data_IF_522595952245
#
_entry.id   IF_522595952245
#
_cell.length_a   1.000
_cell.length_b   1.000
_cell.length_c   1.000
_cell.angle_alpha   90.00
_cell.angle_beta   90.00
_cell.angle_gamma   90.00
#
_symmetry.space_group_name_H-M   'P 1'
#
loop_
_entity.id
_entity.type
_entity.pdbx_description
1 polymer ?
#
# COMPACT_ATOMS: atom_id res chain seq x y z
N UNK A 1 17.25 -0.72 10.82
CA UNK A 1 17.30 -2.45 10.81
C UNK A 1 18.95 -2.78 10.70
N UNK A 2 18.78 -3.69 11.54
CA UNK A 2 20.03 -4.03 11.94
C UNK A 2 20.42 -5.70 11.77
N UNK A 3 21.17 -5.67 10.94
CA UNK A 3 21.32 -7.42 10.33
C UNK A 3 22.69 -8.00 10.95
N UNK A 4 22.48 -9.16 11.11
CA UNK A 4 23.99 -9.44 11.98
C UNK A 4 24.61 -10.89 11.20
N UNK A 5 25.63 -10.53 10.32
CA UNK A 5 26.27 -11.61 9.27
C UNK A 5 27.55 -12.03 9.94
N UNK A 6 27.93 -13.35 9.92
CA UNK A 6 29.65 -14.05 10.67
C UNK A 6 29.21 -15.01 9.41
N UNK A 7 30.57 -14.76 8.61
CA UNK A 7 30.93 -16.34 7.72
C UNK A 7 31.92 -15.93 6.79
N UNK A 8 32.99 -16.48 6.46
CA UNK A 8 34.45 -16.28 5.72
C UNK A 8 34.53 -16.98 4.86
N UNK A 9 33.18 -17.40 3.82
CA UNK A 9 32.91 -18.49 2.79
C UNK A 9 31.52 -19.03 2.50
N UNK A 10 30.80 -18.21 3.66
CA UNK A 10 29.16 -18.76 3.20
C UNK A 10 28.73 -17.59 4.19
N UNK A 11 28.01 -16.65 3.46
CA UNK A 11 28.01 -15.34 4.79
C UNK A 11 25.92 -15.97 4.95
N UNK A 12 25.94 -15.88 6.77
CA UNK A 12 24.60 -16.22 6.40
C UNK A 12 23.99 -15.43 7.52
N UNK A 13 22.75 -14.31 7.14
CA UNK A 13 22.20 -13.52 8.49
C UNK A 13 21.78 -14.62 9.38
N UNK A 14 22.06 -14.06 10.75
CA UNK A 14 21.99 -14.76 11.63
C UNK A 14 20.72 -14.04 12.56
N UNK A 15 20.02 -12.92 11.98
CA UNK A 15 18.76 -12.61 12.47
C UNK A 15 19.11 -10.89 12.08
N UNK A 16 18.02 -10.44 11.82
CA UNK A 16 17.41 -8.94 11.86
C UNK A 16 16.17 -8.14 12.80
N UNK A 17 16.40 -6.93 12.92
CA UNK A 17 15.14 -6.37 13.91
C UNK A 17 15.22 -4.65 13.39
N UNK A 18 14.10 -4.08 14.16
CA UNK A 18 13.69 -2.67 13.41
C UNK A 18 12.92 -2.49 14.75
N UNK A 19 13.40 -0.64 15.00
CA UNK A 19 12.25 -0.45 15.45
C UNK A 19 11.05 0.49 15.21
N UNK A 20 10.22 0.86 15.54
CA UNK A 20 8.79 1.39 15.42
C UNK A 20 8.75 2.63 14.91
N UNK A 21 7.76 3.48 14.55
CA UNK A 21 8.13 4.81 14.17
C UNK A 21 8.04 5.73 15.67
N UNK A 22 7.00 5.20 16.70
CA UNK A 22 6.92 5.61 18.13
C UNK A 22 8.86 5.42 18.64
N UNK A 23 8.99 3.95 19.14
CA UNK A 23 10.11 3.14 19.41
C UNK A 23 11.03 3.09 19.03
N UNK A 24 12.13 4.15 18.11
CA UNK A 24 13.19 3.69 17.08
C UNK A 24 14.65 3.08 17.44
N UNK A 25 14.37 3.13 19.25
CA UNK A 25 15.56 2.39 19.91
C UNK A 25 15.54 0.62 19.30
N UNK A 26 15.79 0.09 19.22
CA UNK A 26 15.45 -1.66 19.50
C UNK A 26 17.42 -2.59 19.84
N UNK A 27 16.83 -3.46 20.22
CA UNK A 27 17.72 -4.66 20.65
C UNK A 27 17.76 -5.83 19.85
N UNK A 28 19.06 -6.36 19.45
CA UNK A 28 19.07 -7.49 18.85
C UNK A 28 19.46 -8.32 20.18
N UNK A 29 18.56 -9.77 19.91
CA UNK A 29 19.46 -10.88 21.09
C UNK A 29 19.14 -12.29 19.76
N UNK A 30 20.26 -12.55 19.52
CA UNK A 30 19.96 -14.29 18.69
C UNK A 30 20.71 -14.58 19.04
N UNK A 31 20.83 -16.18 19.19
CA UNK A 31 22.78 -17.21 19.39
C UNK A 31 22.94 -17.38 17.71
N UNK A 32 24.32 -17.36 18.12
CA UNK A 32 25.48 -17.36 16.75
C UNK A 32 26.19 -18.09 17.02
N UNK A 33 26.85 -19.10 15.94
CA UNK A 33 27.46 -19.82 16.12
C UNK A 33 28.97 -19.28 15.58
N UNK A 34 29.98 -19.46 16.75
CA UNK A 34 31.66 -19.14 16.77
C UNK A 34 31.99 -20.33 16.27
N UNK A 35 32.96 -20.51 15.94
CA UNK A 35 34.44 -20.91 15.81
C UNK A 35 35.46 -20.93 16.57
N UNK A 36 36.08 -21.56 16.79
CA UNK A 36 37.86 -21.91 17.13
C UNK A 36 38.61 -20.45 16.08
N UNK A 37 39.29 -19.74 17.08
CA UNK A 37 40.08 -18.90 16.10
C UNK A 37 39.09 -17.50 16.13
N UNK A 38 39.70 -16.69 15.03
CA UNK A 38 39.29 -15.61 14.38
C UNK A 38 37.64 -15.59 13.98
N UNK A 39 36.68 -14.83 14.28
CA UNK A 39 35.57 -14.96 13.72
C UNK A 39 35.36 -13.71 13.17
N UNK A 40 34.24 -13.74 11.91
CA UNK A 40 34.18 -12.42 11.47
C UNK A 40 32.63 -11.91 11.80
N UNK A 41 32.50 -10.72 12.82
CA UNK A 41 31.05 -10.10 12.88
C UNK A 41 30.61 -8.95 12.02
N UNK A 42 30.13 -9.08 11.05
CA UNK A 42 29.18 -7.62 10.15
C UNK A 42 27.89 -7.81 10.59
N UNK A 43 28.11 -6.16 10.39
CA UNK A 43 26.62 -5.55 11.17
C UNK A 43 26.33 -4.76 10.04
N UNK A 44 24.81 -4.87 9.34
CA UNK A 44 24.04 -4.05 8.57
C UNK A 44 23.62 -3.35 9.25
N UNK A 45 23.82 -1.89 9.34
CA UNK A 45 22.50 -1.07 9.77
C UNK A 45 22.34 -0.23 8.56
N UNK A 46 20.74 0.19 8.81
CA UNK A 46 19.84 0.25 7.80
C UNK A 46 19.02 1.34 7.74
N UNK A 47 18.94 2.65 7.63
CA UNK A 47 18.13 3.48 7.28
C UNK A 47 17.42 3.35 6.39
N UNK A 48 15.58 4.17 7.29
CA UNK A 48 14.47 3.78 6.83
C UNK A 48 14.00 5.15 6.50
N UNK A 49 14.51 6.20 5.50
CA UNK A 49 14.53 7.81 5.55
C UNK A 49 14.76 8.40 7.02
N UNK A 50 15.08 9.62 7.23
CA UNK A 50 15.69 10.30 8.35
C UNK A 50 14.43 11.01 8.97
N UNK A 51 14.81 11.22 10.07
CA UNK A 51 13.75 12.44 11.12
C UNK A 51 13.33 13.24 10.15
N UNK A 52 12.21 13.93 10.47
CA UNK A 52 11.24 14.42 9.62
C UNK A 52 9.94 15.84 10.58
N UNK A 53 10.04 15.36 11.84
CA UNK A 53 9.58 16.02 12.59
C UNK A 53 9.66 15.75 13.98
N UNK A 54 9.82 16.60 14.92
CA UNK A 54 10.27 16.71 16.56
C UNK A 54 11.24 17.79 16.97
N UNK A 55 10.90 18.24 18.15
CA UNK A 55 12.36 19.54 18.57
C UNK A 55 13.91 18.16 18.25
N UNK A 56 14.26 18.69 17.67
CA UNK A 56 15.95 19.31 17.51
C UNK A 56 16.34 17.28 16.83
N UNK A 57 15.45 16.98 15.89
CA UNK A 57 15.21 16.04 14.85
C UNK A 57 16.32 15.58 14.75
N UNK A 58 16.91 16.58 14.09
CA UNK A 58 18.84 16.65 13.49
C UNK A 58 19.75 16.06 14.13
N UNK A 59 19.70 16.18 15.72
CA UNK A 59 20.39 15.47 16.65
C UNK A 59 20.40 13.95 16.79
N UNK A 60 19.25 13.31 16.08
CA UNK A 60 18.80 12.24 16.76
C UNK A 60 19.77 10.83 15.86
N UNK A 61 20.65 10.17 16.51
CA UNK A 61 21.23 8.96 15.97
C UNK A 61 20.71 8.31 15.13
N UNK A 62 20.92 7.85 14.24
CA UNK A 62 20.97 6.68 13.29
C UNK A 62 21.92 5.54 13.54
N UNK A 63 22.22 3.99 13.96
CA UNK A 63 22.84 3.64 13.59
C UNK A 63 23.36 2.87 14.66
N UNK A 64 24.27 1.56 15.05
CA UNK A 64 24.74 1.04 16.30
C UNK A 64 25.57 1.82 16.74
N UNK A 65 24.90 2.30 17.37
CA UNK A 65 25.45 3.04 18.96
C UNK A 65 26.21 2.38 20.19
N UNK A 66 25.82 1.30 20.13
CA UNK A 66 26.15 0.11 20.97
C UNK A 66 25.07 0.27 22.42
N UNK A 67 25.51 -0.53 23.56
CA UNK A 67 26.17 -2.11 23.51
C UNK A 67 25.96 -2.81 22.74
N UNK A 68 27.17 -3.16 22.17
CA UNK A 68 26.99 -4.79 21.60
C UNK A 68 28.20 -5.30 22.26
N UNK A 69 27.31 -6.91 22.67
CA UNK A 69 28.00 -7.76 23.76
C UNK A 69 27.64 -8.99 23.38
N UNK A 70 28.85 -9.60 23.80
CA UNK A 70 29.04 -11.55 23.37
C UNK A 70 28.58 -12.11 25.15
N UNK A 71 27.61 -12.61 25.02
CA UNK A 71 27.17 -13.43 25.81
C UNK A 71 27.35 -14.78 25.99
N UNK A 72 27.06 -15.44 26.83
CA UNK A 72 27.89 -17.04 27.28
C UNK A 72 29.12 -17.48 27.00
N UNK A 73 30.23 -16.72 27.20
CA UNK A 73 31.65 -17.03 26.92
C UNK A 73 31.82 -17.56 28.12
N UNK A 74 33.11 -18.79 28.07
CA UNK A 74 33.85 -19.23 29.40
C UNK A 74 33.88 -18.31 30.13
N UNK A 75 34.60 -17.15 29.50
CA UNK A 75 35.23 -15.96 30.40
C UNK A 75 33.81 -15.11 30.93
N UNK A 76 32.80 -15.37 30.66
CA UNK A 76 31.59 -14.66 30.65
C UNK A 76 31.00 -13.73 29.58
N UNK A 77 30.37 -12.19 30.04
CA UNK A 77 30.16 -11.35 29.49
C UNK A 77 31.13 -10.76 28.39
N UNK A 78 31.68 -10.56 27.02
CA UNK A 78 32.25 -9.70 26.38
C UNK A 78 31.31 -8.50 25.75
N UNK A 79 32.08 -7.27 25.95
CA UNK A 79 31.95 -6.12 25.39
C UNK A 79 32.48 -5.92 24.31
N UNK A 80 31.82 -5.70 23.04
CA UNK A 80 32.55 -5.51 21.38
C UNK A 80 32.98 -3.93 21.54
N UNK A 81 31.66 -2.62 22.01
CA UNK A 81 31.39 -1.75 21.65
C UNK A 81 32.85 -0.41 21.84
N UNK A 82 33.75 -1.06 22.23
CA UNK A 82 35.29 -0.58 22.66
C UNK A 82 36.80 -1.30 22.00
N UNK A 83 35.67 -2.28 21.10
CA UNK A 83 37.07 -2.52 19.85
C UNK A 83 37.30 -1.86 18.88
N UNK A 84 38.19 -2.55 17.42
CA UNK A 84 38.65 -2.03 16.64
C UNK A 84 37.42 -2.32 15.81
N UNK A 85 36.79 -1.47 15.08
CA UNK A 85 35.52 -1.20 13.89
C UNK A 85 36.08 -1.00 13.17
N UNK A 86 35.83 -1.85 11.83
CA UNK A 86 35.84 -1.43 10.28
C UNK A 86 34.75 -1.11 9.67
N UNK A 87 34.48 -0.07 9.07
CA UNK A 87 33.37 0.68 8.42
C UNK A 87 33.27 0.40 6.74
N UNK A 88 32.14 -0.16 5.97
CA UNK A 88 32.04 0.24 4.81
C UNK A 88 30.77 0.90 4.68
N UNK A 89 30.31 2.00 3.78
CA UNK A 89 29.55 2.52 3.22
C UNK A 89 28.94 1.78 1.86
N UNK A 90 27.95 1.35 1.52
CA UNK A 90 26.91 1.13 0.79
C UNK A 90 26.91 -0.29 0.36
N UNK A 91 26.17 -0.98 -0.28
CA UNK A 91 26.34 -2.65 -0.59
C UNK A 91 27.17 -2.79 -1.69
N UNK A 92 28.19 -3.77 -1.82
CA UNK A 92 28.67 -4.01 -2.76
C UNK A 92 28.10 -4.02 -4.61
N UNK A 93 26.72 -4.21 -4.53
CA UNK A 93 26.14 -4.42 -5.55
C UNK A 93 25.12 -2.58 -6.23
N UNK A 94 25.48 -2.09 -4.98
CA UNK A 94 25.24 -0.22 -5.29
C UNK A 94 26.50 0.38 -5.73
N UNK A 95 28.04 0.12 -4.95
CA UNK A 95 28.80 0.43 -5.67
C UNK A 95 29.23 -0.07 -7.33
N UNK A 96 28.80 -0.98 -7.64
CA UNK A 96 28.66 -1.82 -9.19
C UNK A 96 27.55 -1.15 -9.99
N UNK A 97 27.16 -0.15 -9.78
CA UNK A 97 25.79 0.32 -10.24
C UNK A 97 25.18 -0.92 -11.11
N UNK A 98 24.76 -1.76 -10.47
CA UNK A 98 23.91 -3.29 -11.14
C UNK A 98 22.29 -2.94 -11.47
N UNK A 99 21.83 -1.62 -11.06
CA UNK A 99 20.64 -0.91 -11.32
C UNK A 99 20.52 -0.36 -12.67
N UNK A 100 21.75 -0.56 -13.15
CA UNK A 100 21.88 0.80 -14.30
C UNK A 100 22.33 -0.32 -15.47
N UNK A 101 21.17 -0.10 -16.98
CA UNK A 101 21.69 -0.83 -18.12
C UNK A 101 22.39 -0.72 -18.81
N UNK A 102 23.33 0.52 -18.62
CA UNK A 102 24.40 0.56 -19.35
C UNK A 102 25.86 -0.34 -18.59
N UNK A 103 25.91 -0.44 -17.05
CA UNK A 103 26.32 -0.92 -16.61
C UNK A 103 26.38 -2.95 -17.07
N UNK A 104 27.12 -3.77 -17.08
CA UNK A 104 27.66 -4.95 -17.56
C UNK A 104 28.83 -5.32 -17.11
N UNK A 105 29.11 -5.21 -15.62
CA UNK A 105 30.02 -5.61 -14.73
C UNK A 105 30.37 -6.90 -15.03
N UNK A 106 31.50 -7.75 -14.89
CA UNK A 106 31.60 -9.35 -15.32
C UNK A 106 31.24 -9.60 -13.82
N UNK A 107 30.01 -10.27 -13.57
CA UNK A 107 29.44 -10.66 -12.59
C UNK A 107 28.51 -12.26 -13.09
N UNK A 108 28.93 -13.24 -12.23
CA UNK A 108 28.07 -14.25 -12.60
C UNK A 108 26.57 -14.43 -12.19
N UNK A 109 25.76 -13.81 -13.10
CA UNK A 109 23.93 -14.58 -12.29
C UNK A 109 23.68 -15.44 -12.69
N UNK A 110 22.92 -15.96 -11.24
CA UNK A 110 22.91 -17.38 -11.35
C UNK A 110 21.27 -17.58 -11.94
N UNK A 111 20.54 -18.53 -12.34
CA UNK A 111 19.45 -18.85 -12.35
C UNK A 111 18.68 -18.56 -11.08
N UNK A 112 16.95 -17.91 -11.62
CA UNK A 112 16.86 -17.81 -10.37
C UNK A 112 15.81 -18.81 -9.77
N UNK A 113 15.97 -20.34 -10.43
CA UNK A 113 15.25 -21.60 -9.83
C UNK A 113 16.09 -22.28 -9.04
N UNK A 114 17.31 -21.60 -8.98
CA UNK A 114 18.23 -22.10 -7.60
C UNK A 114 18.14 -20.89 -6.82
N UNK A 115 18.04 -20.24 -6.91
CA UNK A 115 17.51 -18.95 -5.57
C UNK A 115 16.09 -19.47 -4.92
N UNK A 116 15.04 -19.44 -5.51
CA UNK A 116 13.72 -20.08 -4.99
C UNK A 116 14.36 -21.18 -4.22
N UNK A 117 15.18 -22.34 -4.29
CA UNK A 117 15.22 -23.38 -3.28
C UNK A 117 15.97 -22.85 -2.15
N UNK A 118 16.62 -21.94 -2.35
CA UNK A 118 17.14 -21.45 -0.99
C UNK A 118 17.05 -20.35 -0.74
N UNK A 119 16.27 -19.44 -0.46
CA UNK A 119 16.16 -17.50 -0.33
C UNK A 119 17.36 -17.08 0.28
N UNK A 120 18.05 -16.44 0.26
CA UNK A 120 19.40 -16.01 0.23
C UNK A 120 18.83 -14.08 1.17
N UNK A 121 19.51 -14.13 2.04
CA UNK A 121 19.61 -12.40 2.18
C UNK A 121 20.09 -11.78 1.69
N UNK A 122 20.13 -10.30 1.08
CA UNK A 122 21.18 -9.39 0.51
C UNK A 122 21.23 -9.93 -0.98
N UNK A 123 20.34 -10.39 -2.06
CA UNK A 123 20.43 -10.58 -2.95
C UNK A 123 20.05 -9.98 -4.12
N UNK A 124 20.53 -10.05 -5.13
CA UNK A 124 20.39 -8.69 -6.54
C UNK A 124 19.47 -9.78 -7.38
N UNK A 125 18.36 -9.81 -8.20
CA UNK A 125 17.37 -9.88 -9.02
C UNK A 125 17.40 -8.92 -9.95
N UNK A 126 17.39 -9.48 -11.06
CA UNK A 126 17.33 -8.75 -12.92
C UNK A 126 16.53 -9.89 -13.59
N UNK A 127 15.28 -9.07 -14.04
CA UNK A 127 14.91 -9.64 -15.51
C UNK A 127 14.54 -8.13 -16.47
N UNK A 128 14.19 -8.94 -17.65
CA UNK A 128 13.74 -8.37 -18.89
C UNK A 128 11.94 -8.10 -18.69
N UNK A 129 11.58 -7.50 -19.46
CA UNK A 129 9.89 -7.43 -19.89
C UNK A 129 9.74 -6.32 -20.85
N UNK A 130 8.47 -6.75 -21.37
CA UNK A 130 8.18 -6.01 -22.05
C UNK A 130 6.55 -5.25 -21.91
N UNK A 131 6.30 -3.77 -21.96
CA UNK A 131 5.82 -2.93 -21.34
C UNK A 131 4.24 -3.24 -21.45
N UNK A 132 3.35 -3.99 -20.66
CA UNK A 132 1.72 -4.23 -21.25
C UNK A 132 1.22 -2.91 -22.00
N UNK A 133 0.13 -3.71 -22.85
CA UNK A 133 -0.94 -2.75 -23.92
C UNK A 133 -1.28 -2.04 -22.85
N UNK A 134 -2.34 -0.84 -23.52
CA UNK A 134 -3.52 -0.07 -22.51
C UNK A 134 -2.41 1.03 -22.08
N UNK A 135 -3.44 2.15 -20.94
CA UNK A 135 -3.14 3.66 -20.67
C UNK A 135 -2.99 3.27 -19.09
N UNK A 136 -3.74 2.12 -18.88
CA UNK A 136 -4.22 1.90 -17.26
C UNK A 136 -2.55 2.06 -16.37
N UNK A 137 -2.75 3.30 -15.23
CA UNK A 137 -1.67 2.32 -14.08
C UNK A 137 -1.01 1.50 -13.85
N UNK A 138 0.55 1.40 -13.93
CA UNK A 138 0.96 -0.24 -13.66
C UNK A 138 1.22 0.15 -12.41
N UNK A 139 1.93 -1.29 -11.31
CA UNK A 139 2.28 -1.46 -10.52
C UNK A 139 2.93 -2.58 -10.36
N UNK A 140 4.15 -2.80 -9.81
CA UNK A 140 4.79 -4.29 -9.65
C UNK A 140 3.66 -5.04 -7.91
N UNK A 141 3.51 -6.06 -7.74
CA UNK A 141 2.95 -6.80 -7.08
C UNK A 141 3.92 -7.29 -6.54
N UNK A 142 4.43 -6.68 -5.50
CA UNK A 142 5.83 -7.65 -4.29
C UNK A 142 5.10 -8.50 -3.40
N UNK A 143 4.17 -9.18 -3.81
CA UNK A 143 3.45 -10.26 -2.67
C UNK A 143 5.13 -11.53 -2.84
N UNK A 144 5.15 -11.92 -1.64
CA UNK A 144 6.11 -13.22 -1.96
C UNK A 144 7.60 -12.31 -1.88
N UNK A 145 7.72 -11.28 -1.67
CA UNK A 145 8.91 -10.76 -1.09
C UNK A 145 8.73 -10.16 0.34
N UNK A 146 10.13 -9.59 0.62
CA UNK A 146 10.30 -8.94 1.81
C UNK A 146 10.61 -7.20 1.81
N UNK A 147 11.60 -6.99 1.67
CA UNK A 147 12.79 -5.90 1.79
C UNK A 147 13.70 -5.14 1.13
N UNK A 148 13.26 -4.09 0.35
CA UNK A 148 14.71 -3.44 -0.67
C UNK A 148 14.54 -2.51 -1.40
N UNK A 149 14.88 -3.07 -2.40
CA UNK A 149 14.97 -1.92 -3.24
C UNK A 149 14.20 -2.07 -4.33
N UNK A 150 13.94 -1.44 -5.14
CA UNK A 150 13.56 -1.51 -6.89
C UNK A 150 13.94 -0.20 -8.26
N UNK A 151 14.20 -0.95 -9.52
CA UNK A 151 14.68 0.17 -10.01
C UNK A 151 13.71 -0.54 -11.47
N UNK A 152 13.53 0.27 -12.13
CA UNK A 152 12.97 0.03 -13.32
C UNK A 152 13.94 0.78 -14.67
N UNK A 153 14.54 0.30 -15.89
CA UNK A 153 15.29 1.01 -16.59
C UNK A 153 16.57 2.29 -16.18
N UNK A 154 16.53 1.67 -14.88
CA UNK A 154 18.12 2.30 -14.16
C UNK A 154 17.11 3.61 -13.02
N UNK A 155 16.06 3.69 -13.22
CA UNK A 155 14.90 4.96 -12.51
C UNK A 155 14.70 3.93 -11.35
N UNK A 156 15.03 5.06 -9.86
CA UNK A 156 14.75 4.36 -8.92
C UNK A 156 12.92 3.89 -8.40
N UNK A 157 12.21 3.07 -8.33
CA UNK A 157 11.12 2.84 -8.19
C UNK A 157 10.77 3.03 -6.25
N UNK A 158 12.18 3.13 -5.76
CA UNK A 158 11.68 3.35 -4.30
C UNK A 158 12.36 1.80 -3.42
N UNK A 159 12.19 2.34 -2.20
CA UNK A 159 12.15 1.48 -1.39
C UNK A 159 10.73 0.61 -0.98
N UNK A 160 10.60 -0.87 -1.14
CA UNK A 160 9.54 -1.85 -0.77
C UNK A 160 10.00 -2.48 0.23
N UNK A 161 8.78 -2.85 1.01
CA UNK A 161 8.73 -3.76 2.47
C UNK A 161 7.33 -3.86 2.53
N UNK A 162 7.46 -5.08 2.79
CA UNK A 162 5.98 -5.81 2.60
C UNK A 162 5.77 -6.13 4.15
N UNK A 163 6.16 -5.76 4.67
CA UNK A 163 6.05 -5.65 6.49
C UNK A 163 4.44 -5.83 6.55
N UNK A 164 3.47 -6.59 7.15
CA UNK A 164 2.37 -6.35 8.05
C UNK A 164 1.58 -5.81 8.54
N UNK A 165 0.62 -4.54 7.96
CA UNK A 165 -0.29 -3.35 9.04
C UNK A 165 -0.63 -4.62 9.93
N UNK A 166 -0.16 -3.72 11.03
CA UNK A 166 -0.96 -3.85 12.70
C UNK A 166 -1.78 -2.51 12.82
N UNK A 167 -3.03 -2.71 13.61
CA UNK A 167 -3.61 -1.88 14.37
C UNK A 167 -5.30 -2.12 14.42
N UNK A 168 -6.32 -1.25 14.39
CA UNK A 168 -7.79 -1.58 14.62
C UNK A 168 -8.16 -1.09 13.32
N UNK A 169 -8.73 -1.98 12.24
CA UNK A 169 -9.73 -1.59 11.33
C UNK A 169 -10.64 -1.91 11.32
N UNK A 170 -11.56 -1.59 12.37
CA UNK A 170 -13.02 -1.38 12.56
C UNK A 170 -14.00 -0.55 11.86
N UNK A 171 -14.92 -0.94 11.87
CA UNK A 171 -15.83 0.08 11.63
C UNK A 171 -15.84 1.33 11.87
N UNK A 172 -15.75 2.51 10.75
CA UNK A 172 -15.85 4.17 10.90
C UNK A 172 -16.86 4.52 10.54
N UNK A 173 -17.37 5.92 11.31
CA UNK A 173 -18.28 6.85 10.71
C UNK A 173 -17.52 7.76 10.40
N UNK A 174 -18.46 8.71 9.51
CA UNK A 174 -17.85 9.91 8.71
C UNK A 174 -18.42 10.90 10.13
N UNK A 175 -19.54 10.61 10.76
CA UNK A 175 -19.84 11.20 12.24
C UNK A 175 -18.73 12.06 13.41
N UNK A 176 -18.80 12.70 13.97
CA UNK A 176 -18.06 12.86 15.18
C UNK A 176 -16.57 13.30 15.02
N UNK A 177 -15.48 13.60 16.27
CA UNK A 177 -14.04 14.15 15.96
C UNK A 177 -13.37 13.06 15.19
N UNK A 178 -12.84 13.06 14.13
CA UNK A 178 -11.81 12.77 13.70
C UNK A 178 -10.54 12.58 13.99
N UNK A 179 -9.81 11.61 13.78
CA UNK A 179 -8.47 11.27 14.55
C UNK A 179 -8.03 10.21 13.35
N UNK A 180 -6.43 10.23 13.13
CA UNK A 180 -5.97 9.59 11.98
C UNK A 180 -6.05 7.72 12.03
N UNK A 181 -6.28 7.16 13.27
CA UNK A 181 -6.57 6.02 13.54
C UNK A 181 -7.80 5.39 13.76
N UNK A 182 -9.02 6.72 13.07
CA UNK A 182 -10.57 5.97 13.39
C UNK A 182 -11.05 5.49 11.82
N UNK A 183 -10.36 5.32 10.99
CA UNK A 183 -10.56 4.98 9.49
C UNK A 183 -9.35 4.20 9.40
N UNK A 184 -8.89 3.42 9.61
CA UNK A 184 -7.79 2.48 9.28
C UNK A 184 -7.82 1.52 7.98
N UNK A 185 -7.78 0.98 7.59
CA UNK A 185 -7.74 -0.21 5.89
C UNK A 185 -6.70 -0.99 6.17
N UNK A 186 -6.90 -2.21 5.94
CA UNK A 186 -5.52 -3.01 5.08
C UNK A 186 -4.75 -3.84 6.88
N UNK A 187 -5.26 -3.81 7.83
CA UNK A 187 -4.62 -4.24 8.85
C UNK A 187 -4.42 -6.22 8.57
N UNK A 188 -4.11 -6.95 8.87
CA UNK A 188 -3.05 -8.19 8.51
C UNK A 188 -3.04 -8.25 7.05
N UNK A 189 -2.81 -7.32 6.13
CA UNK A 189 -2.00 -7.02 4.69
C UNK A 189 -0.93 -6.69 4.45
N UNK A 190 0.04 -6.49 3.10
CA UNK A 190 1.32 -5.82 3.59
C UNK A 190 1.15 -4.21 3.65
N UNK A 191 2.10 -3.70 4.63
CA UNK A 191 1.44 -2.47 4.54
C UNK A 191 1.69 -1.26 3.20
N UNK A 192 2.62 -2.13 2.02
CA UNK A 192 2.08 -1.38 0.53
C UNK A 192 2.32 -2.73 0.10
N UNK A 193 1.87 -3.13 -1.07
CA UNK A 193 2.07 -4.63 -1.80
C UNK A 193 2.52 -4.10 -3.05
N UNK A 194 1.19 -2.92 -3.47
CA UNK A 194 1.71 -2.31 -4.61
C UNK A 194 2.80 -0.98 -4.76
N UNK A 195 3.86 -1.59 -5.89
CA UNK A 195 4.99 -0.37 -6.03
C UNK A 195 4.65 0.38 -7.16
N UNK A 196 3.93 1.78 -7.31
CA UNK A 196 3.83 1.73 -8.70
C UNK A 196 5.03 1.83 -9.60
N UNK A 197 4.42 1.79 -10.55
CA UNK A 197 5.49 2.09 -12.48
C UNK A 197 4.86 3.26 -13.41
N UNK A 198 5.87 4.44 -13.07
CA UNK A 198 5.14 5.48 -14.03
C UNK A 198 5.58 4.57 -16.10
N UNK A 199 4.12 4.30 -16.37
CA UNK A 199 4.22 3.97 -18.02
C UNK A 199 5.19 5.02 -18.91
N UNK A 200 5.58 6.54 -18.69
CA UNK A 200 6.52 7.16 -18.67
C UNK A 200 8.09 6.78 -18.71
N UNK A 201 8.47 5.96 -17.89
CA UNK A 201 10.09 5.11 -17.44
C UNK A 201 9.64 3.68 -18.69
N UNK A 202 8.60 3.34 -18.90
CA UNK A 202 8.71 2.12 -20.03
C UNK A 202 8.90 2.45 -21.15
N UNK A 203 9.68 1.93 -21.96
CA UNK A 203 10.03 1.82 -23.61
C UNK A 203 9.16 0.36 -23.78
N UNK A 204 8.57 -0.14 -25.46
CA UNK A 204 7.61 -0.64 -25.78
C UNK A 204 8.30 -2.48 -25.22
N UNK A 205 9.59 -2.52 -25.34
CA UNK A 205 10.05 -3.78 -24.99
C UNK A 205 11.45 -3.86 -24.38
N UNK A 206 12.41 -4.84 -23.79
CA UNK A 206 13.37 -4.95 -22.82
C UNK A 206 13.68 -4.09 -21.57
N UNK A 207 12.93 -3.82 -21.40
CA UNK A 207 12.78 -2.76 -19.55
C UNK A 207 13.65 -3.66 -18.80
N UNK A 208 14.51 -3.05 -18.17
CA UNK A 208 15.02 -3.93 -17.25
C UNK A 208 14.41 -3.40 -16.18
N UNK A 209 14.21 -4.49 -15.14
CA UNK A 209 13.98 -4.63 -13.51
C UNK A 209 14.80 -4.84 -12.90
N UNK A 210 15.29 -4.23 -12.14
CA UNK A 210 16.32 -4.73 -10.63
C UNK A 210 15.81 -4.95 -9.96
N UNK A 211 15.73 -5.53 -8.80
CA UNK A 211 15.93 -5.97 -7.31
C UNK A 211 16.42 -6.16 -6.50
N UNK A 212 16.62 -5.39 -5.82
CA UNK A 212 17.81 -5.42 -4.29
C UNK A 212 16.77 -6.06 -2.88
N UNK A 213 17.18 -7.52 -2.55
CA UNK A 213 16.49 -7.89 -1.67
C UNK A 213 17.35 -8.13 -0.37
N UNK A 214 16.85 -7.52 0.85
CA UNK A 214 17.55 -7.97 2.31
C UNK A 214 17.22 -8.71 2.88
N UNK A 215 16.29 -9.14 2.94
CA UNK A 215 15.85 -10.14 3.87
C UNK A 215 15.72 -11.51 3.29
N UNK A 216 14.96 -11.94 2.07
CA UNK A 216 15.02 -12.65 1.41
C UNK A 216 13.29 -12.97 0.78
N UNK A 217 13.34 -13.23 -0.15
CA UNK A 217 12.02 -13.50 -0.92
C UNK A 217 11.51 -14.53 -1.87
N UNK A 218 10.73 -14.70 -2.43
CA UNK A 218 10.60 -15.34 -3.97
C UNK A 218 10.06 -14.32 -5.26
N UNK A 219 11.17 -14.13 -6.22
CA UNK A 219 11.34 -13.37 -7.17
C UNK A 219 10.29 -14.02 -7.98
N UNK A 220 10.01 -15.25 -8.01
CA UNK A 220 8.74 -15.94 -8.95
C UNK A 220 7.38 -15.26 -8.08
N UNK A 221 7.25 -14.74 -7.42
CA UNK A 221 6.01 -14.43 -7.00
C UNK A 221 5.56 -12.98 -7.45
N UNK A 222 6.66 -11.97 -8.18
CA UNK A 222 6.85 -10.56 -8.74
C UNK A 222 6.10 -10.69 -9.96
N UNK A 223 4.97 -9.65 -9.81
CA UNK A 223 3.80 -10.03 -10.89
C UNK A 223 3.81 -8.12 -11.70
N UNK A 224 3.84 -7.74 -12.44
CA UNK A 224 3.60 -6.39 -13.26
C UNK A 224 2.03 -6.59 -13.38
N UNK A 225 1.07 -5.45 -12.87
CA UNK A 225 -0.27 -5.33 -12.84
C UNK A 225 -0.94 -4.37 -13.13
N UNK A 226 -2.15 -4.58 -13.82
CA UNK A 226 -2.90 -3.09 -14.60
C UNK A 226 -3.88 -2.75 -13.27
N UNK A 227 -3.88 -1.57 -12.98
CA UNK A 227 -4.79 -0.88 -11.54
C UNK A 227 -5.89 -0.24 -12.59
N UNK A 228 -7.19 -1.58 -12.64
CA UNK A 228 -8.08 -1.17 -13.32
C UNK A 228 -9.16 -0.82 -11.88
N UNK A 229 -10.14 0.14 -12.06
CA UNK A 229 -11.35 0.25 -11.03
C UNK A 229 -12.54 -0.56 -11.54
N UNK A 230 -12.91 -1.35 -11.04
CA UNK A 230 -13.82 -2.48 -12.15
C UNK A 230 -14.89 -2.12 -11.05
N UNK A 231 -15.27 -1.46 -9.56
CA UNK A 231 -15.92 -0.85 -9.10
C UNK A 231 -15.92 0.12 -8.42
N UNK A 232 -16.89 1.46 -7.91
CA UNK A 232 -16.73 2.41 -7.24
C UNK A 232 -18.07 3.00 -6.07
N UNK A 233 -17.62 2.56 -4.97
CA UNK A 233 -18.82 3.02 -3.80
C UNK A 233 -18.73 4.19 -3.91
N UNK A 234 -19.70 4.92 -3.34
CA UNK A 234 -20.07 6.11 -2.51
C UNK A 234 -21.28 6.45 -1.85
N UNK A 235 -21.41 7.08 -0.50
CA UNK A 235 -21.90 7.07 0.34
C UNK A 235 -22.55 8.67 0.73
N UNK A 236 -23.76 9.21 0.82
CA UNK A 236 -24.32 10.59 0.82
C UNK A 236 -25.08 10.70 1.76
N UNK A 237 -25.11 11.46 3.20
CA UNK A 237 -25.81 11.48 4.55
C UNK A 237 -26.93 13.01 4.06
N UNK A 238 -28.06 12.38 4.33
CA UNK A 238 -28.61 13.69 4.35
C UNK A 238 -28.19 14.40 5.61
N UNK A 239 -28.41 15.70 5.28
CA UNK A 239 -27.86 17.10 6.22
C UNK A 239 -28.64 17.21 7.39
N UNK A 240 -28.05 17.08 8.59
CA UNK A 240 -28.75 17.38 10.23
C UNK A 240 -30.12 18.12 9.77
N UNK A 241 -31.25 17.76 10.53
CA UNK A 241 -32.49 18.71 10.21
C UNK A 241 -32.27 20.28 10.71
N UNK A 242 -31.20 20.32 11.67
CA UNK A 242 -31.11 22.07 12.00
C UNK A 242 -30.55 22.91 11.05
N UNK A 243 -29.28 21.94 10.08
CA UNK A 243 -28.93 22.30 8.99
C UNK A 243 -29.64 22.77 7.97
N UNK A 244 -30.84 21.67 7.64
CA UNK A 244 -31.78 22.46 7.05
C UNK A 244 -32.38 23.64 7.25
N UNK A 245 -32.87 24.24 8.59
CA UNK A 245 -33.66 24.84 8.83
C UNK A 245 -33.01 26.21 9.35
N UNK A 246 -31.83 26.37 9.56
CA UNK A 246 -30.61 27.59 9.08
C UNK A 246 -30.79 27.56 8.32
N UNK A 247 -30.56 26.75 6.71
CA UNK A 247 -30.55 26.90 5.18
C UNK A 247 -31.60 27.89 4.95
N UNK A 248 -32.54 27.01 5.39
CA UNK A 248 -34.24 28.05 4.61
C UNK A 248 -35.15 28.92 5.98
N UNK A 249 -33.99 28.79 6.85
CA UNK A 249 -34.64 30.43 7.78
C UNK A 249 -34.04 31.43 7.53
N UNK A 250 -34.61 32.89 8.53
CA UNK A 250 -34.20 33.98 8.04
C UNK A 250 -32.35 34.47 8.02
N UNK A 251 -31.91 33.58 8.27
CA UNK A 251 -30.61 34.02 8.65
C UNK A 251 -29.37 33.89 7.30
N UNK A 252 -30.06 32.98 6.42
CA UNK A 252 -29.37 32.96 5.16
C UNK A 252 -30.37 33.24 4.23
N UNK A 253 -31.25 34.50 4.09
CA UNK A 253 -31.96 34.92 2.57
C UNK A 253 -31.05 35.23 1.39
N UNK A 254 -31.33 34.30 0.79
CA UNK A 254 -30.92 34.38 -0.50
C UNK A 254 -29.69 33.34 -1.18
N UNK A 255 -29.11 32.40 -0.31
CA UNK A 255 -28.36 31.00 -0.21
C UNK A 255 -29.34 30.26 -1.28
N UNK A 256 -28.96 29.69 -2.52
CA UNK A 256 -29.59 28.42 -2.74
C UNK A 256 -28.91 26.88 -2.02
N UNK A 257 -30.09 26.33 -0.95
CA UNK A 257 -29.89 25.37 -0.71
C UNK A 257 -29.30 24.34 -1.89
N UNK A 258 -28.16 23.82 -1.61
CA UNK A 258 -27.98 22.41 -2.80
C UNK A 258 -27.84 21.37 -2.43
N UNK A 259 -28.65 20.87 -1.97
CA UNK A 259 -28.83 19.25 -1.53
C UNK A 259 -27.70 18.44 -2.13
N UNK A 260 -27.35 17.46 -1.22
CA UNK A 260 -26.21 16.62 -1.69
C UNK A 260 -26.47 15.86 -2.93
N UNK A 261 -25.31 15.19 -3.27
CA UNK A 261 -25.53 14.65 -4.49
C UNK A 261 -24.52 13.55 -3.95
N UNK A 262 -24.50 11.82 -4.76
CA UNK A 262 -23.84 11.41 -4.85
C UNK A 262 -23.10 11.39 -6.27
N UNK A 263 -22.28 11.30 -6.55
CA UNK A 263 -21.32 11.58 -7.88
C UNK A 263 -20.33 10.35 -8.35
N UNK A 264 -20.65 9.89 -9.32
CA UNK A 264 -20.08 8.65 -9.67
C UNK A 264 -19.81 9.38 -11.21
N UNK A 265 -17.84 9.23 -11.35
CA UNK A 265 -17.37 9.35 -12.51
C UNK A 265 -16.09 8.25 -12.56
N UNK A 266 -16.10 8.05 -13.99
CA UNK A 266 -15.44 6.65 -14.44
C UNK A 266 -14.58 7.46 -15.55
N UNK A 267 -13.20 6.80 -15.89
CA UNK A 267 -11.75 6.85 -16.61
C UNK A 267 -12.45 6.84 -18.05
N UNK A 268 -12.39 7.86 -19.00
CA UNK A 268 -12.60 8.63 -20.29
C UNK A 268 -12.74 6.78 -21.11
N UNK A 269 -13.76 6.03 -21.92
CA UNK A 269 -13.73 4.73 -22.41
C UNK A 269 -14.68 3.69 -21.50
N UNK A 270 -14.70 4.14 -20.81
CA UNK A 270 -15.85 3.37 -19.64
C UNK A 270 -17.36 3.80 -19.42
N UNK A 271 -17.86 3.27 -19.28
CA UNK A 271 -19.52 3.88 -18.58
C UNK A 271 -20.38 2.62 -17.47
N UNK A 272 -21.02 3.24 -16.74
CA UNK A 272 -21.57 2.36 -15.53
C UNK A 272 -22.24 1.41 -16.42
N UNK A 273 -21.97 0.27 -15.88
CA UNK A 273 -22.30 -0.94 -16.33
C UNK A 273 -23.57 -1.62 -15.72
N UNK A 274 -23.29 -1.75 -14.34
CA UNK A 274 -24.32 -1.96 -13.37
C UNK A 274 -24.30 -1.30 -12.27
N UNK A 275 -25.33 -1.51 -11.03
CA UNK A 275 -25.72 -0.98 -10.37
C UNK A 275 -25.96 -2.33 -8.95
N UNK A 276 -24.33 -2.50 -8.52
CA UNK A 276 -24.53 -3.74 -7.35
C UNK A 276 -25.07 -3.40 -6.40
N UNK A 277 -25.47 -2.82 -5.91
CA UNK A 277 -25.93 -2.55 -4.28
C UNK A 277 -26.26 -1.21 -4.58
N UNK A 278 -27.35 -0.21 -4.40
CA UNK A 278 -28.31 0.84 -3.97
C UNK A 278 -29.74 0.96 -2.41
N UNK A 279 -29.22 1.56 -1.66
CA UNK A 279 -30.14 2.20 -0.51
C UNK A 279 -29.86 3.38 0.06
N UNK A 280 -31.05 4.05 -0.10
CA UNK A 280 -31.47 5.35 0.22
C UNK A 280 -32.59 4.95 1.57
N UNK A 281 -31.69 5.03 3.28
CA UNK A 281 -32.05 4.92 4.14
C UNK A 281 -30.69 4.70 5.02
N UNK A 282 -31.29 3.28 5.73
CA UNK A 282 -29.98 3.00 6.81
C UNK A 282 -29.04 2.07 6.56
N UNK A 283 -28.37 1.95 5.40
CA UNK A 283 -27.57 0.77 5.05
C UNK A 283 -26.26 0.33 5.79
N UNK A 284 -25.88 -0.48 6.03
CA UNK A 284 -25.18 -0.94 6.37
C UNK A 284 -23.58 -1.82 5.91
N UNK A 285 -22.82 -2.44 6.78
CA UNK A 285 -21.31 -2.43 5.95
C UNK A 285 -20.45 -1.26 4.97
N UNK A 286 -19.49 -1.81 4.33
CA UNK A 286 -18.81 -1.60 3.51
C UNK A 286 -18.71 -1.55 2.42
N UNK A 287 -17.87 -1.11 0.98
CA UNK A 287 -17.94 -1.20 -0.18
C UNK A 287 -17.15 -2.42 -0.71
N UNK A 288 -18.14 -2.89 -1.47
CA UNK A 288 -18.08 -4.63 -1.61
C UNK A 288 -18.80 -5.58 -0.85
N UNK A 289 -19.76 -5.33 0.65
CA UNK A 289 -19.99 -5.62 1.54
C UNK A 289 -21.34 -5.31 2.21
N UNK A 290 -22.01 -4.22 1.40
CA UNK A 290 -23.08 -3.53 1.65
C UNK A 290 -24.28 -4.36 1.98
N UNK A 291 -25.14 -4.29 3.13
CA UNK A 291 -25.96 -4.69 3.46
C UNK A 291 -27.32 -3.34 3.61
N UNK A 292 -28.28 -4.03 2.97
CA UNK A 292 -29.76 -3.49 3.20
C UNK A 292 -30.21 -3.39 4.61
N UNK A 293 -30.05 -2.39 5.28
CA UNK A 293 -30.63 -2.07 6.57
C UNK A 293 -32.22 -2.04 6.69
N UNK A 294 -32.79 -1.81 7.97
CA UNK A 294 -34.08 -1.82 8.53
C UNK A 294 -34.86 -0.56 7.82
N UNK A 295 -34.54 0.38 7.48
CA UNK A 295 -35.06 1.25 6.85
C UNK A 295 -34.37 1.40 4.96
N UNK A 296 -35.23 1.30 3.95
CA UNK A 296 -34.62 1.15 2.84
C UNK A 296 -35.76 1.63 2.03
N UNK A 297 -35.65 2.57 1.11
CA UNK A 297 -36.30 3.05 -0.24
C UNK A 297 -36.50 2.11 -1.58
N UNK A 298 -37.47 1.25 -1.80
CA UNK A 298 -37.48 0.23 -2.47
C UNK A 298 -37.21 0.57 -3.83
N UNK A 299 -37.56 1.56 -4.21
CA UNK A 299 -36.78 2.38 -5.59
C UNK A 299 -35.61 2.53 -5.56
N UNK A 300 -34.57 2.60 -4.53
CA UNK A 300 -33.32 3.04 -4.45
C UNK A 300 -32.76 2.12 -5.53
N UNK A 301 -32.59 0.69 -6.53
CA UNK A 301 -31.91 0.46 -7.63
C UNK A 301 -32.09 0.87 -8.68
N UNK A 302 -33.63 0.66 -9.10
CA UNK A 302 -34.27 1.36 -10.11
C UNK A 302 -34.04 3.05 -10.51
N UNK A 303 -34.15 3.88 -9.25
CA UNK A 303 -33.96 4.95 -9.26
C UNK A 303 -32.12 5.37 -9.85
N UNK A 304 -30.99 5.29 -9.18
CA UNK A 304 -29.96 4.64 -9.58
C UNK A 304 -29.77 4.65 -11.14
N UNK A 305 -29.92 2.94 -11.25
CA UNK A 305 -29.70 2.27 -12.52
C UNK A 305 -30.43 3.28 -13.56
N UNK A 306 -31.89 4.30 -13.62
CA UNK A 306 -31.80 4.79 -14.76
C UNK A 306 -31.65 6.12 -15.14
N UNK A 307 -30.55 6.64 -14.08
CA UNK A 307 -29.77 7.55 -13.81
C UNK A 307 -29.00 7.35 -14.33
N UNK A 308 -28.12 6.72 -14.11
CA UNK A 308 -26.34 6.24 -14.13
C UNK A 308 -25.87 5.53 -14.86
N UNK A 309 -26.54 4.05 -15.38
CA UNK A 309 -25.98 3.07 -16.25
C UNK A 309 -26.07 3.68 -17.72
N UNK A 310 -25.30 2.92 -18.33
CA UNK A 310 -24.62 3.69 -19.44
C UNK A 310 -24.02 4.75 -19.42
N UNK A 311 -23.79 5.63 -18.67
CA UNK A 311 -22.77 6.64 -18.68
C UNK A 311 -21.61 6.76 -17.94
N UNK A 312 -20.79 7.81 -18.42
CA UNK A 312 -19.59 7.79 -17.87
C UNK A 312 -19.32 8.30 -16.55
N UNK A 313 -20.38 9.21 -16.61
CA UNK A 313 -21.01 10.39 -15.07
C UNK A 313 -22.10 10.71 -14.78
N UNK A 314 -22.48 10.57 -13.58
CA UNK A 314 -23.79 10.53 -13.02
C UNK A 314 -23.64 11.47 -12.04
N UNK A 315 -24.61 12.07 -11.55
CA UNK A 315 -24.96 12.56 -10.66
C UNK A 315 -26.49 12.26 -9.98
N UNK A 316 -27.00 12.08 -8.85
CA UNK A 316 -27.78 11.76 -8.38
C UNK A 316 -28.14 12.16 -6.87
N UNK A 317 -28.99 13.67 -6.78
CA UNK A 317 -29.79 14.38 -5.40
C UNK A 317 -30.20 13.36 -4.80
N UNK A 318 -29.49 13.18 -3.38
CA UNK A 318 -30.62 12.59 -2.35
C UNK A 318 -32.06 13.45 -1.98
N UNK A 319 -33.05 13.13 -2.05
CA UNK A 319 -34.36 13.34 -1.83
C UNK A 319 -35.69 12.27 -1.61
N UNK A 320 -36.33 12.39 -0.98
CA UNK A 320 -37.67 11.29 -0.81
C UNK A 320 -38.38 11.35 -2.58
N UNK A 321 -38.50 12.45 -3.42
CA UNK A 321 -38.95 12.76 -4.44
C UNK A 321 -37.74 11.99 -5.16
N UNK A 322 -36.89 11.77 -5.28
CA UNK A 322 -36.10 10.91 -6.33
C UNK A 322 -36.00 9.33 -5.81
N UNK A 323 -36.37 8.77 -4.67
CA UNK A 323 -36.26 7.49 -4.27
C UNK A 323 -37.91 7.01 -4.03
N UNK A 324 -38.86 8.18 -4.78
CA UNK A 324 -40.28 7.94 -4.31
C UNK A 324 -41.17 8.85 -3.27
N UNK A 325 -41.05 7.51 -1.72
CA UNK A 325 -41.34 8.46 -0.37
C UNK A 325 -40.54 8.21 0.81
N UNK A 326 -41.01 8.72 1.73
CA UNK A 326 -39.72 8.74 2.76
C UNK A 326 -39.71 7.64 3.08
N UNK A 327 -38.85 6.51 3.27
CA UNK A 327 -38.77 5.24 3.37
C UNK A 327 -38.68 5.39 5.24
N UNK A 328 -37.99 6.37 5.74
CA UNK A 328 -38.55 6.22 7.79
C UNK A 328 -38.60 7.61 7.91
N UNK A 329 -39.50 8.05 8.26
CA UNK A 329 -39.56 9.51 8.90
C UNK A 329 -38.81 9.76 10.01
N UNK A 330 -38.55 10.99 10.17
CA UNK A 330 -37.50 11.36 11.87
C UNK A 330 -36.10 10.95 11.59
N UNK A 331 -35.88 9.63 10.59
CA UNK A 331 -34.26 8.98 10.82
C UNK A 331 -33.36 9.46 9.75
N UNK A 332 -32.27 10.06 9.78
CA UNK A 332 -31.38 10.74 8.81
C UNK A 332 -31.02 9.15 7.73
N UNK A 333 -31.49 9.75 6.79
CA UNK A 333 -31.31 9.01 5.50
C UNK A 333 -29.96 8.97 5.29
N UNK A 334 -29.16 8.27 4.18
CA UNK A 334 -28.08 8.04 3.46
C UNK A 334 -28.15 7.67 2.25
N UNK A 335 -27.27 7.73 1.09
CA UNK A 335 -27.95 7.20 -0.13
C UNK A 335 -26.38 6.02 -0.23
N UNK A 336 -26.48 5.24 -0.05
CA UNK A 336 -25.07 4.26 -0.61
C UNK A 336 -25.55 3.51 -1.75
N UNK A 337 -24.04 3.82 -2.74
CA UNK A 337 -24.54 3.18 -3.98
C UNK A 337 -22.70 2.74 -3.80
N UNK A 338 -23.08 0.89 -4.44
CA UNK A 338 -21.94 0.45 -5.26
C UNK A 338 -22.06 -0.08 -6.65
N UNK A 339 -21.53 0.70 -7.70
CA UNK A 339 -21.96 0.79 -9.23
C UNK A 339 -19.96 0.22 -9.83
N UNK A 340 -20.61 -0.75 -11.21
CA UNK A 340 -19.86 -1.12 -11.89
C UNK A 340 -18.97 -0.70 -13.23
N UNK A 341 -17.98 -0.97 -13.59
CA UNK A 341 -18.15 -0.02 -14.81
C UNK A 341 -17.54 -1.05 -15.95
N UNK A 342 -17.76 -0.70 -17.08
CA UNK A 342 -17.33 -1.89 -18.09
C UNK A 342 -16.70 -0.38 -19.15
N UNK A 343 -15.61 -1.15 -20.28
CA UNK A 343 -15.75 -0.79 -21.36
C UNK A 343 -16.90 -0.40 -22.34
N UNK A 344 -16.95 0.50 -22.96
CA UNK A 344 -18.58 1.34 -23.46
C UNK A 344 -18.69 0.41 -24.52
N UNK A 345 -17.66 -0.43 -25.42
CA UNK A 345 -17.42 -1.32 -26.32
C UNK A 345 -18.36 -2.74 -26.03
N UNK A 346 -18.48 -2.76 -24.82
CA UNK A 346 -19.08 -4.23 -24.25
C UNK A 346 -20.63 -3.95 -23.79
N UNK A 347 -20.80 -2.31 -23.80
CA UNK A 347 -22.31 -2.18 -23.60
C UNK A 347 -23.56 -2.85 -24.97
N UNK A 348 -22.66 -2.25 -26.32
CA UNK A 348 -23.68 -2.55 -27.69
C UNK A 348 -23.59 -3.92 -28.04
N UNK A 349 -22.75 -4.63 -27.65
CA UNK A 349 -22.86 -6.18 -27.99
C UNK A 349 -23.71 -7.04 -27.05
N UNK A 350 -24.38 -6.48 -25.96
CA UNK A 350 -25.50 -7.11 -25.26
C UNK A 350 -26.99 -6.14 -25.04
N UNK A 351 -27.62 -6.56 -26.53
CA UNK A 351 -29.20 -6.63 -26.49
C UNK A 351 -29.64 -8.13 -26.90
N UNK A 352 -30.17 -8.36 -26.56
CA UNK A 352 -31.29 -9.71 -26.38
C UNK A 352 -32.05 -9.90 -28.03
#
# INVERSE_FOLDING_TARGET
MTSVDIGETESFLHGSTFGTRQNRRFTYRGKINLHSGTNRIALLSVAVGLPNVGGHFESWNTGILGPVALHSLSQGKRDLSWQKWTYQVELRGEAMNLAYPTNTPSIGWMDTSLTVQKPQPLTWHKTYFDAPEGDEPLALDMEGMGKGQIWVNGESIGRYWTAFATGDCDHCSYTGTYKPNKCLSGCGQPTQRYYHVPRSWLKPSQNLLVIFEEIGGNPSAVSLVKRSVSGVCAEVSEPPSEYQELATGKLWKGQTFHRPKVHLKWSPGQAISAIKFASFGTPLGKCGRYQQGECHAATSYASLERKCVGKARCAVTISNTNFGKDPCPNVLKRLTVEAVCSPETSLTSWKP
#
